data_IF_516445008981
#
_entry.id   IF_516445008981
#
_cell.length_a   1.000
_cell.length_b   1.000
_cell.length_c   1.000
_cell.angle_alpha   90.00
_cell.angle_beta   90.00
_cell.angle_gamma   90.00
#
_symmetry.space_group_name_H-M   'P 1'
#
loop_
_entity.id
_entity.type
_entity.pdbx_description
1 polymer ?
#
# COMPACT_ATOMS: atom_id res chain seq x y z
N UNK A 1 7.33 -15.34 -13.23
CA UNK A 1 7.24 -15.15 -11.46
C UNK A 1 6.53 -13.32 -11.28
N UNK A 2 6.19 -12.71 -10.27
CA UNK A 2 5.40 -11.59 -10.13
C UNK A 2 6.54 -11.49 -9.18
N UNK A 3 7.01 -9.84 -9.55
CA UNK A 3 7.86 -9.20 -8.87
C UNK A 3 6.87 -8.88 -7.50
N UNK A 4 8.05 -8.54 -6.39
CA UNK A 4 7.11 -8.47 -5.30
C UNK A 4 7.57 -7.20 -4.84
N UNK A 5 6.81 -6.47 -3.25
CA UNK A 5 7.98 -5.55 -2.67
C UNK A 5 7.12 -5.97 -1.32
N UNK A 6 7.76 -5.09 0.05
CA UNK A 6 7.30 -5.62 1.04
C UNK A 6 6.17 -4.34 1.65
N UNK A 7 5.41 -4.59 2.03
CA UNK A 7 3.74 -3.38 2.16
C UNK A 7 3.86 -3.66 3.71
N UNK A 8 3.66 -2.34 4.20
CA UNK A 8 3.34 -2.57 5.29
C UNK A 8 2.09 -1.55 5.47
N UNK A 9 0.98 -2.06 6.13
CA UNK A 9 -0.28 -1.02 6.53
C UNK A 9 -0.48 -1.04 7.82
N UNK A 10 -0.63 -0.37 8.38
CA UNK A 10 -0.27 0.02 10.24
C UNK A 10 -1.39 0.70 10.45
N UNK A 11 -1.62 1.07 11.70
CA UNK A 11 -2.52 2.09 12.30
C UNK A 11 -1.81 1.83 13.79
N UNK A 12 -1.98 3.01 14.65
CA UNK A 12 -1.29 2.69 15.91
C UNK A 12 -2.25 1.71 16.91
N UNK A 13 -0.80 0.59 17.04
CA UNK A 13 -0.64 -0.69 17.88
C UNK A 13 -1.47 -1.57 17.02
N UNK A 14 -1.08 -1.66 15.87
CA UNK A 14 -1.83 -3.08 14.91
C UNK A 14 -1.26 -3.31 13.78
N UNK A 15 -0.69 -3.66 13.30
CA UNK A 15 -0.17 -4.00 11.68
C UNK A 15 -1.79 -4.48 11.28
N UNK A 16 -1.85 -3.90 10.37
CA UNK A 16 -3.27 -4.83 9.40
C UNK A 16 -2.49 -5.70 8.22
N UNK A 17 -1.69 -5.39 7.82
CA UNK A 17 -0.50 -5.97 6.73
C UNK A 17 0.85 -6.01 6.40
N UNK A 18 1.64 -6.87 6.63
CA UNK A 18 3.12 -7.47 6.60
C UNK A 18 3.91 -8.19 5.92
N UNK A 19 3.75 -8.05 4.77
CA UNK A 19 3.61 -9.17 3.72
C UNK A 19 4.84 -8.72 2.64
N UNK A 20 4.33 -9.76 1.83
CA UNK A 20 5.18 -9.17 0.73
C UNK A 20 3.77 -8.98 -0.67
N UNK A 21 3.71 -8.37 -1.63
CA UNK A 21 2.52 -7.56 -2.52
C UNK A 21 3.24 -7.44 -3.89
N UNK A 22 2.21 -7.65 -4.90
CA UNK A 22 2.23 -7.88 -6.24
C UNK A 22 2.38 -6.51 -6.44
N UNK A 23 0.87 -5.61 -5.81
CA UNK A 23 0.38 -4.41 -6.06
C UNK A 23 -0.26 -3.81 -5.20
N UNK A 24 -0.79 -2.38 -4.40
CA UNK A 24 -1.56 -2.06 -3.75
C UNK A 24 -1.75 -0.73 -4.39
N UNK A 25 -3.35 -0.65 -4.57
CA UNK A 25 -4.23 0.41 -5.00
C UNK A 25 -4.72 1.24 -3.77
N UNK A 26 -4.15 2.85 -3.80
CA UNK A 26 -4.17 3.36 -2.70
C UNK A 26 -5.17 4.91 -2.94
N UNK A 27 -6.32 4.79 -2.29
CA UNK A 27 -6.64 6.56 -1.92
C UNK A 27 -5.69 7.32 -1.99
N UNK A 28 -4.84 8.36 -2.92
CA UNK A 28 -4.10 9.05 -2.56
C UNK A 28 -5.04 10.52 -3.19
N UNK A 29 -4.55 11.88 -1.96
CA UNK A 29 -5.54 12.84 -2.16
C UNK A 29 -5.13 13.36 -3.87
N UNK A 30 -4.43 13.07 -4.71
CA UNK A 30 -4.68 13.62 -5.37
C UNK A 30 -4.82 12.60 -6.47
N UNK A 31 -5.72 11.73 -6.23
CA UNK A 31 -6.07 10.73 -6.83
C UNK A 31 -5.86 9.07 -6.82
N UNK A 32 -6.54 8.08 -7.17
CA UNK A 32 -6.18 6.69 -6.85
C UNK A 32 -4.71 6.68 -7.80
N UNK A 33 -3.93 5.61 -6.98
CA UNK A 33 -2.81 5.18 -7.57
C UNK A 33 -1.99 4.18 -7.27
N UNK A 34 -1.32 2.97 -8.03
CA UNK A 34 -0.79 1.84 -7.52
C UNK A 34 0.16 1.69 -7.66
N UNK A 35 0.67 0.99 -6.53
CA UNK A 35 2.41 1.07 -6.63
C UNK A 35 2.35 -0.94 -6.63
N UNK A 36 3.75 -0.52 -7.51
CA UNK A 36 4.05 -2.02 -7.90
C UNK A 36 5.64 -1.94 -7.75
N UNK A 37 5.89 -3.31 -7.70
CA UNK A 37 7.92 -3.77 -7.03
C UNK A 37 8.42 -2.65 -7.92
N UNK A 38 9.60 -2.39 -7.18
CA UNK A 38 10.21 -1.55 -7.93
C UNK A 38 9.60 0.50 -8.11
N UNK A 39 8.90 0.37 -7.56
CA UNK A 39 8.22 1.99 -7.61
C UNK A 39 9.10 3.29 -7.37
N UNK A 40 9.43 4.26 -8.36
CA UNK A 40 10.22 5.08 -7.62
C UNK A 40 9.47 5.90 -6.51
N UNK A 41 10.58 6.33 -5.39
CA UNK A 41 9.66 6.93 -3.94
C UNK A 41 9.48 8.15 -4.16
N UNK A 42 8.12 7.80 -3.33
CA UNK A 42 7.45 9.29 -3.48
C UNK A 42 6.99 9.52 -1.95
N UNK A 43 6.21 9.97 -1.61
CA UNK A 43 5.20 10.18 -0.14
C UNK A 43 4.52 11.04 -0.55
N UNK A 44 2.82 10.87 -0.09
CA UNK A 44 1.88 11.27 -0.51
C UNK A 44 0.79 10.95 0.71
N UNK A 45 0.11 11.76 1.03
CA UNK A 45 -1.47 11.85 2.13
C UNK A 45 -2.13 11.00 1.41
N UNK A 46 -2.92 10.22 2.10
CA UNK A 46 -3.80 9.48 1.86
C UNK A 46 -5.49 9.93 1.95
N UNK A 47 -6.52 9.77 1.54
CA UNK A 47 -7.65 10.86 1.43
C UNK A 47 -8.98 9.35 2.21
N UNK A 48 -9.64 9.53 2.19
CA UNK A 48 -10.73 8.41 2.23
C UNK A 48 -11.37 7.55 1.23
N UNK A 49 -11.20 6.32 1.76
CA UNK A 49 -11.24 5.47 0.32
C UNK A 49 -10.93 3.90 1.14
N UNK A 50 -10.48 3.09 -0.19
CA UNK A 50 -10.16 1.98 -0.13
C UNK A 50 -8.38 1.51 -0.31
N UNK A 51 -8.20 1.04 0.51
CA UNK A 51 -6.64 0.50 0.03
C UNK A 51 -6.74 -1.43 -0.59
N UNK A 52 -6.45 -1.50 -1.70
CA UNK A 52 -6.63 -2.76 -2.59
C UNK A 52 -5.30 -3.58 -2.80
N UNK A 53 -4.88 -5.31 -1.52
CA UNK A 53 -3.22 -5.42 -2.41
C UNK A 53 -3.74 -6.62 -2.86
N UNK A 54 -2.93 -6.98 -3.53
CA UNK A 54 -2.91 -7.92 -4.25
C UNK A 54 -1.66 -8.79 -3.94
N UNK A 55 -1.73 -10.10 -3.64
CA UNK A 55 -0.51 -10.82 -3.02
C UNK A 55 -0.22 -11.69 -4.37
N UNK A 56 0.97 -12.30 -4.22
CA UNK A 56 1.48 -13.14 -5.14
C UNK A 56 0.69 -14.42 -5.70
N UNK A 57 0.00 -14.94 -5.17
CA UNK A 57 -0.78 -16.21 -5.30
C UNK A 57 -1.94 -15.45 -5.78
N UNK A 58 -2.31 -13.89 -5.86
CA UNK A 58 -3.50 -13.49 -6.69
C UNK A 58 -4.76 -13.35 -5.54
N UNK A 59 -4.58 -13.64 -4.20
CA UNK A 59 -5.24 -12.98 -3.08
C UNK A 59 -5.62 -11.73 -2.97
N UNK A 60 -6.86 -10.93 -3.00
CA UNK A 60 -6.75 -9.75 -3.07
C UNK A 60 -7.28 -9.40 -1.73
N UNK A 61 -7.03 -8.26 -1.02
CA UNK A 61 -7.29 -7.97 -0.17
C UNK A 61 -7.91 -6.22 0.22
N UNK A 62 -8.71 -6.09 0.89
CA UNK A 62 -9.10 -4.71 0.54
C UNK A 62 -9.13 -4.33 2.48
N UNK A 63 -8.67 -2.83 2.94
CA UNK A 63 -8.80 -2.31 4.03
C UNK A 63 -9.12 -0.62 3.90
N UNK A 64 -10.27 -0.49 4.43
CA UNK A 64 -11.10 0.87 4.63
C UNK A 64 -9.82 2.17 5.09
N UNK A 65 -10.03 3.07 4.20
CA UNK A 65 -9.02 3.90 4.92
C UNK A 65 -9.64 5.82 4.93
N UNK A 66 -9.73 5.89 5.91
CA UNK A 66 -10.35 7.43 6.53
C UNK A 66 -9.04 8.51 5.99
N UNK A 67 -8.11 8.38 6.07
CA UNK A 67 -7.06 9.12 6.14
C UNK A 67 -5.65 8.65 6.44
N UNK A 68 -4.63 8.59 6.09
CA UNK A 68 -3.43 8.68 6.11
C UNK A 68 -2.17 8.50 5.67
N UNK A 69 -1.00 8.64 5.73
CA UNK A 69 0.39 8.82 4.85
C UNK A 69 0.86 7.33 4.20
N UNK A 70 1.42 7.85 2.72
CA UNK A 70 1.61 6.78 2.28
C UNK A 70 3.68 6.65 1.32
N UNK A 71 4.34 5.89 2.30
CA UNK A 71 5.74 6.44 1.41
C UNK A 71 6.34 4.72 0.83
N UNK A 72 7.12 5.13 -0.40
CA UNK A 72 7.41 4.32 -1.06
C UNK A 72 8.96 4.72 -1.21
N UNK A 73 9.85 3.82 -0.91
CA UNK A 73 10.95 3.84 -1.10
C UNK A 73 11.73 2.41 -1.17
N UNK A 74 12.99 2.47 -1.84
CA UNK A 74 14.06 0.64 -1.91
C UNK A 74 12.77 -0.06 -1.91
N UNK A 75 11.88 -0.25 -2.91
CA UNK A 75 11.15 -1.75 -2.63
C UNK A 75 10.00 -1.89 -2.20
N UNK A 76 10.07 -0.52 -0.68
CA UNK A 76 9.06 -1.13 0.32
C UNK A 76 8.22 0.24 0.06
N UNK A 77 6.99 -0.49 1.13
CA UNK A 77 5.96 0.81 0.26
C UNK A 77 5.02 0.70 2.45
N UNK A 78 5.01 1.88 2.69
CA UNK A 78 4.63 1.82 4.29
C UNK A 78 3.27 3.10 3.81
N UNK A 79 2.07 2.26 5.15
CA UNK A 79 1.07 2.70 4.97
C UNK A 79 0.61 3.05 6.40
N UNK A 80 0.71 4.32 6.75
CA UNK A 80 0.83 4.41 7.88
C UNK A 80 -1.33 5.18 7.99
N UNK A 81 -2.18 4.47 9.06
CA UNK A 81 -3.34 5.17 9.37
C UNK A 81 -3.27 5.99 10.45
#
# INVERSE_FOLDING_TARGET
MAKTFHLTIAKVGENLFDGEAVAVTLPGEEGVFTVMANHEAFVTPLTRGVATVESADGTKQTYDIERGIAEVSNNQATVLL
#
